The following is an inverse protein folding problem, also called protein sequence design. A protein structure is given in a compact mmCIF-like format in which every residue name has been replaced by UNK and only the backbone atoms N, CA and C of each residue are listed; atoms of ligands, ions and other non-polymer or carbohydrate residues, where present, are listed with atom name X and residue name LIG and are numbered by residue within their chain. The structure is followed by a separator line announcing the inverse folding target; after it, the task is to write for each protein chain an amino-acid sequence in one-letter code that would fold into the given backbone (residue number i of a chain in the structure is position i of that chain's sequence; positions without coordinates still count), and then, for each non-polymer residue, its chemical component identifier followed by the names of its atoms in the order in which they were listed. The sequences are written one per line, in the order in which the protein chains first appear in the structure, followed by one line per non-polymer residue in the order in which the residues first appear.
data_IF_069980394934
#
_entry.id   IF_069980394934
#
_cell.length_a   1.000
_cell.length_b   1.000
_cell.length_c   1.000
_cell.angle_alpha   90.00
_cell.angle_beta   90.00
_cell.angle_gamma   90.00
#
_symmetry.space_group_name_H-M   'P 1'
#
loop_
_entity.id
_entity.type
_entity.pdbx_description
1 polymer ?
#
# COMPACT_ATOMS: atom_id res chain seq x y z
N UNK A 1 -7.26 6.60 -34.96
CA UNK A 1 -6.93 6.47 -34.77
C UNK A 1 -7.07 6.33 -33.98
N UNK A 2 -7.67 6.74 -33.73
CA UNK A 2 -7.37 6.72 -33.02
C UNK A 2 -7.16 6.58 -32.83
N UNK A 3 -7.19 6.94 -32.41
CA UNK A 3 -6.59 7.12 -31.81
C UNK A 3 -6.57 6.84 -30.93
N UNK A 4 -6.86 7.50 -31.74
CA UNK A 4 -6.66 7.00 -30.65
C UNK A 4 -6.66 6.48 -30.62
N UNK A 5 -6.85 6.34 -30.24
CA UNK A 5 -6.69 5.92 -30.22
C UNK A 5 -6.09 5.68 -30.24
N UNK A 6 -6.05 5.84 -30.09
CA UNK A 6 -5.42 5.96 -30.32
C UNK A 6 -5.27 6.26 -29.73
N UNK A 7 -5.04 6.53 -29.72
CA UNK A 7 -4.56 6.88 -29.13
C UNK A 7 -4.32 6.89 -28.55
N UNK A 8 -4.51 6.86 -27.84
CA UNK A 8 -4.76 6.75 -27.59
C UNK A 8 -3.92 7.27 -27.00
N UNK A 9 -4.11 6.57 -27.60
CA UNK A 9 -3.25 6.38 -27.17
C UNK A 9 -2.41 6.75 -27.08
N UNK A 10 -2.30 6.47 -27.45
CA UNK A 10 -1.62 7.10 -26.82
C UNK A 10 -1.39 7.16 -26.51
N UNK A 11 -1.02 7.89 -26.66
CA UNK A 11 -0.83 8.17 -26.11
C UNK A 11 -0.38 8.38 -25.94
N UNK A 12 0.15 8.40 -25.58
CA UNK A 12 0.67 8.52 -25.68
C UNK A 12 1.19 8.27 -24.81
N UNK A 13 1.32 8.44 -25.17
CA UNK A 13 1.78 7.79 -24.75
C UNK A 13 2.46 7.36 -24.52
N UNK A 14 3.37 7.50 -24.87
CA UNK A 14 3.56 7.41 -24.27
C UNK A 14 3.74 7.16 -23.10
N UNK A 15 3.46 6.79 -23.46
CA UNK A 15 2.59 6.94 -22.07
C UNK A 15 3.76 6.00 -20.94
N UNK A 16 2.92 6.30 -19.57
CA UNK A 16 3.31 5.30 -18.52
C UNK A 16 2.23 4.72 -17.99
N UNK A 17 1.86 3.53 -18.07
CA UNK A 17 0.98 3.18 -17.19
C UNK A 17 1.43 2.92 -15.82
N UNK A 18 0.09 3.33 -14.77
CA UNK A 18 0.57 3.16 -13.30
C UNK A 18 -0.39 1.76 -13.77
N UNK A 19 -0.22 1.04 -12.41
CA UNK A 19 -0.88 -0.55 -12.44
C UNK A 19 -1.00 -0.05 -10.81
N UNK A 20 -2.38 -0.36 -10.43
CA UNK A 20 -2.97 0.00 -9.16
C UNK A 20 -3.26 -1.53 -8.73
N UNK A 21 -2.83 -2.16 -7.31
CA UNK A 21 -2.98 -3.06 -6.51
C UNK A 21 -3.55 -3.18 -5.13
N UNK A 22 -4.72 -3.32 -4.54
CA UNK A 22 -5.29 -3.53 -3.46
C UNK A 22 -5.34 -4.48 -3.13
N UNK A 23 -5.72 -4.68 -1.82
CA UNK A 23 -5.21 -5.98 -0.82
C UNK A 23 -6.20 -5.81 0.16
N UNK A 24 -7.15 -6.06 1.20
CA UNK A 24 -8.23 -6.43 2.09
C UNK A 24 -7.44 -7.28 3.39
N UNK A 25 -6.95 -7.00 4.60
CA UNK A 25 -6.61 -7.75 5.69
C UNK A 25 -7.52 -7.33 7.01
N UNK A 26 -8.25 -8.39 7.31
CA UNK A 26 -8.54 -8.61 8.49
C UNK A 26 -7.50 -7.98 9.96
N UNK A 27 -7.95 -7.05 10.47
CA UNK A 27 -6.82 -6.49 11.04
C UNK A 27 -6.28 -7.52 12.97
N UNK A 28 -7.14 -8.03 13.18
CA UNK A 28 -7.02 -9.56 14.51
C UNK A 28 -5.79 -9.34 14.00
N UNK A 29 -4.94 -9.47 14.12
CA UNK A 29 -3.45 -9.91 14.07
C UNK A 29 -2.25 -9.46 15.32
N UNK A 30 -1.27 -10.14 15.69
CA UNK A 30 -0.63 -10.22 16.23
C UNK A 30 0.66 -9.26 15.92
N UNK A 31 1.74 -8.76 17.08
CA UNK A 31 2.88 -8.10 16.51
C UNK A 31 3.37 -9.01 15.10
N UNK A 32 3.46 -8.58 14.29
CA UNK A 32 4.79 -8.81 13.31
C UNK A 32 4.38 -8.52 11.69
N UNK A 33 4.90 -9.58 10.73
CA UNK A 33 4.89 -8.54 9.15
C UNK A 33 3.90 -9.96 8.53
N UNK A 34 2.80 -9.20 7.61
CA UNK A 34 1.36 -10.37 7.15
C UNK A 34 1.84 -10.10 5.60
N UNK A 35 1.86 -11.07 4.74
CA UNK A 35 2.16 -10.42 3.25
C UNK A 35 0.51 -10.33 2.94
N UNK A 36 0.24 -9.20 2.12
CA UNK A 36 -1.16 -9.07 1.39
C UNK A 36 -1.36 -9.51 0.34
N UNK A 37 -0.45 -10.81 -0.35
CA UNK A 37 -0.59 -11.41 -1.54
C UNK A 37 -0.67 -10.47 -2.70
N UNK A 38 0.19 -9.36 -2.83
CA UNK A 38 0.54 -8.23 -3.85
C UNK A 38 2.10 -8.46 -4.25
N UNK A 39 2.08 -8.99 -5.41
CA UNK A 39 3.79 -9.06 -5.43
C UNK A 39 4.24 -7.80 -6.65
N UNK A 40 5.18 -6.78 -6.43
CA UNK A 40 5.62 -6.10 -7.15
C UNK A 40 6.44 -6.35 -7.84
N UNK A 41 6.40 -6.43 -9.29
CA UNK A 41 7.85 -7.15 -10.01
C UNK A 41 8.56 -6.36 -9.91
N UNK A 42 9.82 -7.34 -10.45
CA UNK A 42 11.14 -6.61 -10.68
C UNK A 42 11.29 -5.26 -11.86
N UNK A 43 11.82 -4.30 -11.21
CA UNK A 43 12.10 -2.84 -12.14
C UNK A 43 10.80 -2.23 -12.32
N UNK A 44 9.98 -2.60 -11.27
CA UNK A 44 8.77 -1.52 -11.41
C UNK A 44 9.35 -0.30 -10.20
N UNK A 45 8.60 0.52 -10.24
CA UNK A 45 8.61 1.91 -9.69
C UNK A 45 7.49 1.97 -8.28
N UNK A 46 7.44 1.94 -7.34
CA UNK A 46 6.20 2.48 -6.47
C UNK A 46 6.04 3.97 -6.55
N UNK A 47 4.95 4.73 -6.40
CA UNK A 47 4.88 6.00 -7.02
C UNK A 47 4.17 6.46 -5.47
N UNK A 48 3.39 5.40 -5.30
CA UNK A 48 1.93 5.95 -4.59
C UNK A 48 1.62 4.96 -3.37
N UNK A 49 1.20 4.75 -2.31
CA UNK A 49 0.65 3.65 -1.32
C UNK A 49 0.22 4.29 0.02
N UNK A 50 -1.13 3.49 0.29
CA UNK A 50 -1.68 3.86 1.19
C UNK A 50 -2.17 2.83 1.74
N UNK A 51 -2.50 3.36 2.96
CA UNK A 51 -3.30 2.08 4.48
C UNK A 51 -4.51 2.65 4.36
N UNK A 52 -5.54 1.98 5.04
CA UNK A 52 -7.24 2.90 4.94
C UNK A 52 -8.03 1.92 5.95
N UNK A 53 -8.59 2.19 7.10
CA UNK A 53 -9.25 1.55 8.07
C UNK A 53 -10.59 1.41 7.37
N UNK A 54 -11.23 0.12 6.73
CA UNK A 54 -12.12 0.58 5.70
C UNK A 54 -13.64 0.75 6.49
N UNK A 55 -14.17 0.17 7.70
CA UNK A 55 -15.53 0.11 8.04
C UNK A 55 -15.26 1.38 9.37
N UNK A 56 -14.12 1.93 9.78
CA UNK A 56 -13.60 2.79 10.83
C UNK A 56 -13.44 2.00 12.15
N UNK A 57 -13.45 0.93 11.99
CA UNK A 57 -13.53 -0.14 13.17
C UNK A 57 -11.91 -0.59 13.66
N UNK A 58 -10.96 -0.17 13.13
CA UNK A 58 -9.61 -0.90 13.68
C UNK A 58 -9.51 -0.71 15.37
N UNK A 59 -9.27 -1.65 15.76
CA UNK A 59 -8.89 -1.10 17.37
C UNK A 59 -7.65 -1.73 17.76
N UNK A 60 -7.28 -1.46 18.95
CA UNK A 60 -5.65 -1.81 19.44
C UNK A 60 -5.54 -1.25 20.33
N UNK A 61 -4.24 -1.21 21.61
CA UNK A 61 -3.94 -0.13 22.13
C UNK A 61 -3.28 0.39 21.42
N UNK A 62 -2.88 2.06 22.38
CA UNK A 62 -3.30 2.76 22.30
C UNK A 62 -1.73 3.41 21.02
N UNK A 63 -0.84 2.28 21.61
CA UNK A 63 0.79 2.36 20.79
C UNK A 63 0.77 1.66 19.72
N UNK A 64 -0.48 0.17 19.77
CA UNK A 64 -0.16 -0.05 18.21
C UNK A 64 -0.30 0.65 16.94
N UNK A 65 0.96 0.25 16.30
CA UNK A 65 1.42 0.89 14.72
C UNK A 65 0.87 0.13 13.65
N UNK A 66 0.94 0.71 12.18
CA UNK A 66 0.44 0.02 11.82
C UNK A 66 1.64 0.55 10.21
N UNK A 67 1.79 0.01 9.66
CA UNK A 67 2.63 0.29 8.40
C UNK A 67 2.88 -0.63 7.24
N UNK A 68 3.28 0.10 6.01
CA UNK A 68 3.18 -0.80 4.86
C UNK A 68 4.82 -0.97 4.64
N UNK A 69 4.79 -1.59 4.07
CA UNK A 69 6.45 -2.24 3.33
C UNK A 69 6.06 -2.65 1.99
N UNK A 70 7.56 -2.72 1.10
CA UNK A 70 7.77 -3.76 -0.28
C UNK A 70 9.12 -4.49 0.20
N UNK A 71 9.34 -5.24 0.71
CA UNK A 71 10.26 -6.08 1.13
C UNK A 71 10.56 -5.52 2.45
N UNK A 72 12.29 -4.57 2.45
CA UNK A 72 12.37 -3.93 3.66
C UNK A 72 12.21 -2.75 3.88
N UNK A 73 11.81 -1.94 2.98
CA UNK A 73 11.44 -0.48 2.39
C UNK A 73 10.20 -0.17 2.74
N UNK A 74 9.88 0.64 3.52
CA UNK A 74 8.67 1.58 4.20
C UNK A 74 8.23 2.39 3.40
N UNK A 75 6.77 1.92 2.65
CA UNK A 75 6.03 2.79 1.98
C UNK A 75 4.92 4.05 3.02
N UNK A 76 4.47 3.24 3.48
CA UNK A 76 3.76 3.79 4.61
C UNK A 76 4.03 4.08 6.00
N UNK A 77 4.89 4.68 6.37
CA UNK A 77 6.02 4.80 7.91
C UNK A 77 4.75 4.57 9.17
N UNK A 78 5.19 3.49 10.22
CA UNK A 78 4.41 3.12 10.77
C UNK A 78 3.09 4.35 11.54
N UNK A 79 2.55 4.21 12.10
CA UNK A 79 1.41 5.04 12.27
C UNK A 79 0.13 4.69 13.50
N UNK A 80 0.04 5.12 14.04
CA UNK A 80 -1.27 4.72 15.55
C UNK A 80 -2.56 4.42 14.55
N UNK A 81 -2.88 3.20 15.37
CA UNK A 81 -4.72 3.65 15.26
C UNK A 81 -5.48 4.41 15.22
N UNK A 82 -5.23 5.41 16.13
CA UNK A 82 -5.68 6.61 15.90
C UNK A 82 -5.84 7.46 15.12
N UNK A 83 -4.64 7.39 14.25
CA UNK A 83 -4.13 8.12 12.97
C UNK A 83 -5.01 7.57 11.86
N UNK A 84 -5.62 6.24 11.89
CA UNK A 84 -6.25 5.66 10.49
C UNK A 84 -7.81 6.23 10.95
N UNK A 85 -7.97 6.65 11.95
CA UNK A 85 -9.54 6.71 12.20
C UNK A 85 -10.18 7.99 11.62
N UNK A 86 -11.00 6.91 9.84
CA UNK A 86 -11.60 8.04 9.58
C UNK A 86 -11.10 8.51 8.48
N UNK A 87 -9.48 8.41 7.58
CA UNK A 87 -8.67 8.49 7.16
C UNK A 87 -7.92 7.29 6.66
N UNK A 88 -7.44 8.02 5.54
CA UNK A 88 -6.11 6.99 4.69
C UNK A 88 -4.63 7.61 5.17
N UNK A 89 -3.65 6.80 5.36
CA UNK A 89 -2.42 7.47 5.42
C UNK A 89 -1.91 6.87 4.27
N UNK A 90 -0.68 7.62 4.10
CA UNK A 90 -0.07 7.71 2.70
C UNK A 90 0.07 8.29 1.89
N UNK A 91 0.55 8.16 0.42
CA UNK A 91 0.30 9.01 -0.59
C UNK A 91 0.97 9.16 -1.77
N UNK A 92 1.52 10.12 -2.59
CA UNK A 92 2.56 10.45 -3.60
C UNK A 92 3.96 9.81 -2.87
N UNK A 93 4.94 9.15 -3.35
CA UNK A 93 6.60 9.04 -2.95
C UNK A 93 7.01 9.45 -4.37
N UNK A 94 7.45 10.65 -3.80
CA UNK A 94 8.46 11.57 -4.29
C UNK A 94 9.28 11.57 -5.22
N UNK A 95 9.92 10.11 -5.19
CA UNK A 95 11.12 9.99 -5.77
C UNK A 95 10.52 8.52 -6.39
N UNK A 96 9.77 7.91 -5.75
CA UNK A 96 9.48 6.78 -6.18
C UNK A 96 10.49 5.75 -5.30
N UNK A 97 9.76 4.12 -5.03
CA UNK A 97 10.67 3.04 -4.92
C UNK A 97 11.08 2.32 -5.72
N UNK A 98 12.59 2.10 -6.28
CA UNK A 98 12.64 1.11 -7.27
C UNK A 98 12.68 -0.36 -6.70
N UNK A 99 12.33 -1.15 -7.03
CA UNK A 99 12.23 -2.68 -7.06
C UNK A 99 13.21 -3.25 -8.08
N UNK A 100 13.99 -3.96 -7.58
CA UNK A 100 15.17 -4.53 -8.40
C UNK A 100 14.98 -6.31 -8.51
N UNK A 101 13.97 -6.41 -7.59
CA UNK A 101 13.55 -7.87 -8.22
C UNK A 101 12.12 -7.87 -7.56
N UNK A 102 11.55 -9.25 -7.73
CA UNK A 102 9.77 -9.21 -7.22
C UNK A 102 9.79 -9.16 -6.32
N UNK A 103 9.04 -8.34 -5.26
CA UNK A 103 9.05 -8.06 -4.13
C UNK A 103 7.74 -7.85 -3.45
N UNK A 104 7.74 -8.69 -2.39
CA UNK A 104 6.26 -8.71 -1.74
C UNK A 104 5.91 -7.48 -1.11
N UNK A 105 4.48 -7.07 -0.73
CA UNK A 105 4.40 -5.95 -0.40
C UNK A 105 3.54 -6.73 1.36
N UNK A 106 3.77 -6.24 2.11
CA UNK A 106 3.96 -6.63 3.40
C UNK A 106 3.04 -5.14 4.33
N UNK A 107 2.10 -5.92 5.09
CA UNK A 107 1.55 -4.91 6.27
C UNK A 107 2.41 -5.45 7.39
N UNK A 108 2.97 -4.35 7.94
CA UNK A 108 3.50 -4.49 9.95
C UNK A 108 2.77 -3.51 10.77
N UNK A 109 2.33 -4.52 11.86
CA UNK A 109 1.94 -4.28 13.15
C UNK A 109 3.22 -4.74 14.07
N UNK A 110 2.89 -3.40 14.93
CA UNK A 110 4.62 -3.08 16.21
C UNK A 110 3.54 -3.03 16.96
N UNK A 111 4.39 -2.97 18.38
CA UNK A 111 4.37 -2.42 19.33
C UNK A 111 3.20 -3.01 20.41
N UNK A 112 2.12 -3.36 19.57
CA UNK A 112 1.33 -4.49 20.32
C UNK A 112 0.23 -4.49 19.65
N UNK A 113 -0.62 -5.74 19.21
CA UNK A 113 -1.41 -6.59 18.87
C UNK A 113 -2.17 -5.38 18.07
N UNK A 114 -3.04 -5.66 17.60
CA UNK A 114 -4.34 -4.94 16.40
C UNK A 114 -5.23 -6.04 16.94
N UNK A 115 -6.73 -6.09 17.19
CA UNK A 115 -7.45 -6.72 17.82
C UNK A 115 -8.84 -6.73 17.48
N UNK A 116 -9.20 -5.71 16.21
CA UNK A 116 -10.69 -5.46 14.98
C UNK A 116 -10.28 -4.97 14.09
N UNK A 117 -11.03 -4.72 13.11
CA UNK A 117 -10.93 -4.25 11.89
C UNK A 117 -10.31 -4.38 10.39
N UNK A 118 -11.05 -4.15 9.66
CA UNK A 118 -9.78 -4.36 8.67
C UNK A 118 -9.79 -3.33 7.57
N UNK A 119 -8.63 -3.73 7.26
CA UNK A 119 -7.59 -2.86 6.61
C UNK A 119 -7.22 -2.65 4.98
N UNK A 120 -7.31 -1.77 4.35
CA UNK A 120 -7.10 -2.00 2.98
C UNK A 120 -5.43 -1.23 2.85
N UNK A 121 -4.93 -2.34 2.05
CA UNK A 121 -3.41 -1.04 1.65
C UNK A 121 -3.75 -0.89 0.34
N UNK A 122 -3.29 -0.59 -0.32
CA UNK A 122 -2.79 0.13 -1.85
C UNK A 122 -1.62 0.30 -2.26
N UNK A 123 -0.95 0.05 -3.38
CA UNK A 123 -0.57 0.86 -4.10
C UNK A 123 -0.53 1.13 -5.58
N UNK A 124 0.52 2.16 -6.11
CA UNK A 124 0.28 2.81 -7.25
C UNK A 124 2.08 2.21 -7.99
N UNK A 125 2.09 1.94 -8.89
CA UNK A 125 3.53 1.51 -9.76
C UNK A 125 3.54 1.83 -11.41
N UNK A 126 4.58 1.62 -11.35
CA UNK A 126 4.91 1.73 -12.92
C UNK A 126 5.99 0.79 -13.14
#
# INVERSE_FOLDING_TARGET
MTDAENMRRIRGGVGTYNTKAVSKIDANLAVGEYGLGVTIPAGSIVIGAYIKNVDNDLAGDATTTVGLKAGATALVTNAVVADLKGKALGGAIADGVFVAEDTDLTLSIAVKPATAGTLEAGILYM
#
